data_IF_093088371716
#
_entry.id   IF_093088371716
#
_cell.length_a   1.000
_cell.length_b   1.000
_cell.length_c   1.000
_cell.angle_alpha   90.00
_cell.angle_beta   90.00
_cell.angle_gamma   90.00
#
_symmetry.space_group_name_H-M   'P 1'
#
loop_
_entity.id
_entity.type
_entity.pdbx_description
1 polymer ?
#
# COMPACT_ATOMS: atom_id res chain seq x y z
N UNK A 1 6.07 11.43 -10.13
CA UNK A 1 5.61 10.92 -9.96
C UNK A 1 4.58 10.32 -11.08
N UNK A 2 4.31 9.55 -11.41
CA UNK A 2 3.21 9.39 -12.58
C UNK A 2 1.86 9.37 -12.15
N UNK A 3 1.00 10.09 -12.79
CA UNK A 3 -0.12 9.98 -12.86
C UNK A 3 -1.06 9.20 -14.30
N UNK A 4 -1.79 8.70 -14.46
CA UNK A 4 -2.79 8.06 -15.01
C UNK A 4 -4.34 8.26 -14.89
N UNK A 5 -5.04 8.37 -16.02
CA UNK A 5 -6.80 8.69 -15.91
C UNK A 5 -6.92 7.10 -16.10
N UNK A 6 -7.85 6.96 -15.02
CA UNK A 6 -8.73 5.44 -14.78
C UNK A 6 -10.30 5.78 -14.52
N UNK A 7 -10.78 4.63 -15.09
CA UNK A 7 -12.06 4.78 -15.51
C UNK A 7 -13.00 3.41 -13.65
N UNK A 8 -13.28 4.05 -12.83
CA UNK A 8 -14.18 3.24 -12.74
C UNK A 8 -15.76 2.41 -12.85
N UNK A 9 -15.36 1.52 -12.95
CA UNK A 9 -16.17 0.40 -13.03
C UNK A 9 -17.11 -0.39 -12.55
N UNK A 10 -18.55 -0.93 -12.22
CA UNK A 10 -18.95 -0.98 -11.15
C UNK A 10 -19.49 -2.86 -12.19
N UNK A 11 -18.70 -3.48 -10.54
CA UNK A 11 -18.85 -5.07 -11.30
C UNK A 11 -19.91 -5.52 -9.69
N UNK A 12 -21.10 -6.02 -10.56
CA UNK A 12 -21.65 -6.71 -10.47
C UNK A 12 -22.49 -5.97 -8.88
N UNK A 13 -22.97 -6.44 -7.82
CA UNK A 13 -23.87 -6.10 -6.78
C UNK A 13 -22.89 -5.85 -5.63
N UNK A 14 -21.24 -6.79 -5.50
CA UNK A 14 -20.48 -6.47 -4.60
C UNK A 14 -19.42 -5.27 -4.64
N UNK A 15 -19.69 -4.15 -5.47
CA UNK A 15 -18.75 -3.29 -5.14
C UNK A 15 -18.61 -2.31 -6.69
N UNK A 16 -17.57 -1.48 -6.62
CA UNK A 16 -16.69 -0.92 -7.29
C UNK A 16 -15.50 -0.90 -8.22
N UNK A 17 -15.38 -1.46 -8.68
CA UNK A 17 -13.32 -1.78 -8.94
C UNK A 17 -13.19 -0.56 -10.12
N UNK A 18 -11.84 -0.28 -9.23
CA UNK A 18 -10.73 0.60 -10.49
C UNK A 18 -9.96 -0.10 -11.10
N UNK A 19 -9.38 0.23 -12.29
CA UNK A 19 -8.61 -0.39 -13.11
C UNK A 19 -7.03 0.66 -12.74
N UNK A 20 -6.47 -0.09 -12.46
CA UNK A 20 -5.40 0.40 -12.64
C UNK A 20 -3.83 0.12 -12.90
N UNK A 21 -3.38 1.07 -14.62
CA UNK A 21 -2.61 0.70 -15.47
C UNK A 21 -1.53 -0.12 -14.95
N UNK A 22 -0.96 -0.72 -15.81
CA UNK A 22 -0.21 -1.52 -15.48
C UNK A 22 1.24 -1.02 -15.10
N UNK A 23 1.80 0.52 -16.10
CA UNK A 23 2.36 1.50 -16.25
C UNK A 23 2.84 1.99 -14.67
N UNK A 24 1.60 2.35 -14.42
CA UNK A 24 1.47 3.13 -12.24
C UNK A 24 1.73 1.78 -11.64
N UNK A 25 0.95 0.30 -11.98
CA UNK A 25 1.57 -0.43 -10.88
C UNK A 25 2.86 -0.55 -10.58
N UNK A 26 3.87 -0.62 -12.19
CA UNK A 26 4.86 -1.22 -12.40
C UNK A 26 6.35 -0.05 -11.48
N UNK A 27 5.44 1.18 -11.31
CA UNK A 27 6.18 2.35 -11.08
C UNK A 27 6.37 2.56 -9.50
N UNK A 28 5.72 1.93 -9.13
CA UNK A 28 5.81 1.98 -7.15
C UNK A 28 6.79 0.93 -7.23
N UNK A 29 7.01 1.34 -5.66
CA UNK A 29 8.43 0.90 -5.01
C UNK A 29 7.78 -0.38 -4.61
N UNK A 30 6.52 -0.44 -4.25
CA UNK A 30 5.71 -1.95 -3.59
C UNK A 30 4.63 -1.99 -5.08
N UNK A 31 5.04 -2.42 -6.04
CA UNK A 31 3.91 -3.09 -7.13
C UNK A 31 2.96 -4.32 -6.46
N UNK A 32 1.91 -3.71 -6.82
CA UNK A 32 0.63 -4.72 -6.40
C UNK A 32 0.57 -5.58 -7.18
N UNK A 33 0.38 -7.00 -7.03
CA UNK A 33 -0.15 -8.08 -7.76
C UNK A 33 -1.84 -8.30 -7.96
N UNK A 34 -2.10 -9.28 -8.62
CA UNK A 34 -3.14 -9.56 -8.45
C UNK A 34 -3.33 -10.72 -7.16
N UNK A 35 -4.20 -10.64 -6.23
CA UNK A 35 -4.38 -11.27 -5.04
C UNK A 35 -3.87 -10.68 -3.58
N UNK A 36 -3.16 -9.67 -3.80
CA UNK A 36 -2.23 -9.20 -2.92
C UNK A 36 -3.76 -8.60 -2.30
N UNK A 37 -3.34 -8.49 -0.67
CA UNK A 37 -4.01 -7.82 0.23
C UNK A 37 -4.05 -6.20 0.21
N UNK A 38 -4.83 -5.05 0.07
CA UNK A 38 -4.70 -3.75 0.43
C UNK A 38 -5.61 -3.20 1.20
N UNK A 39 -4.72 -1.81 2.26
CA UNK A 39 -5.69 -0.81 2.80
C UNK A 39 -5.85 0.23 1.95
N UNK A 40 -7.27 0.30 2.33
CA UNK A 40 -7.61 1.40 1.15
C UNK A 40 -8.10 2.27 2.66
N UNK A 41 -7.87 3.61 2.42
CA UNK A 41 -7.75 4.58 3.24
C UNK A 41 -8.44 6.05 2.40
N UNK A 42 -9.41 6.85 2.69
CA UNK A 42 -9.76 8.21 2.07
C UNK A 42 -9.36 9.41 3.42
N UNK A 43 -8.64 10.18 2.88
CA UNK A 43 -8.09 11.70 3.83
C UNK A 43 -8.45 12.50 2.66
N UNK A 44 -10.21 13.42 3.01
CA UNK A 44 -10.23 14.11 2.45
C UNK A 44 -10.60 13.82 1.08
N UNK A 45 -10.20 14.51 -0.07
CA UNK A 45 -10.48 14.52 -0.92
C UNK A 45 -9.14 13.20 -2.21
N UNK A 46 -8.40 12.73 -1.45
CA UNK A 46 -7.73 11.50 -1.65
C UNK A 46 -8.25 10.77 -1.34
N UNK A 47 -7.75 9.42 -2.03
CA UNK A 47 -8.11 8.23 -1.65
C UNK A 47 -6.81 7.02 -1.71
N UNK A 48 -5.86 6.75 -1.09
CA UNK A 48 -4.51 5.76 -0.65
C UNK A 48 -4.81 4.39 -0.86
N UNK A 49 -4.22 3.69 -1.58
CA UNK A 49 -4.18 2.32 -1.65
C UNK A 49 -2.76 1.65 -1.20
N UNK A 50 -2.65 1.32 -0.17
CA UNK A 50 -1.50 0.71 0.54
C UNK A 50 -1.56 -1.07 0.57
N UNK A 51 -0.73 -1.63 0.24
CA UNK A 51 -0.31 -3.29 0.41
C UNK A 51 -0.45 -3.53 1.70
N UNK A 52 -0.46 -4.78 2.42
CA UNK A 52 -1.00 -4.98 3.73
C UNK A 52 0.54 -5.44 4.30
N UNK A 53 1.23 -5.90 3.66
CA UNK A 53 2.60 -5.89 4.02
C UNK A 53 3.48 -4.79 3.88
N UNK A 54 3.27 -3.88 3.30
CA UNK A 54 4.02 -2.78 3.41
C UNK A 54 3.56 -1.80 4.43
N UNK A 55 2.54 -1.93 4.90
CA UNK A 55 1.52 -1.12 6.37
C UNK A 55 2.45 -1.94 8.21
N UNK A 56 2.83 -3.16 7.56
CA UNK A 56 3.76 -3.99 8.54
C UNK A 56 5.32 -3.00 8.97
N UNK A 57 5.83 -2.58 7.73
CA UNK A 57 7.00 -2.12 7.58
C UNK A 57 7.34 -0.84 8.00
N UNK A 58 6.10 0.11 7.98
CA UNK A 58 6.39 1.09 8.67
C UNK A 58 6.18 1.30 10.55
N UNK A 59 5.30 -0.03 11.26
CA UNK A 59 5.79 0.00 12.37
C UNK A 59 7.39 -0.70 13.13
N UNK A 60 8.16 -0.91 12.35
CA UNK A 60 9.20 -1.77 12.58
C UNK A 60 10.54 -0.89 12.83
N UNK A 61 10.26 0.33 13.16
CA UNK A 61 11.45 1.58 13.82
C UNK A 61 11.62 1.92 14.92
N UNK A 62 11.59 1.02 16.05
CA UNK A 62 12.39 1.11 17.19
C UNK A 62 12.25 0.09 18.06
N UNK A 63 13.44 -0.86 17.59
CA UNK A 63 14.31 -1.62 18.39
C UNK A 63 15.60 -1.92 17.54
N UNK A 64 16.25 -0.99 17.84
CA UNK A 64 17.79 -0.82 18.58
C UNK A 64 18.04 0.36 19.12
N UNK A 65 18.89 0.33 20.31
CA UNK A 65 19.84 -0.87 21.06
C UNK A 65 19.76 -0.56 22.18
N UNK A 66 19.17 -1.54 23.61
CA UNK A 66 19.73 -1.57 23.96
C UNK A 66 21.30 -2.00 24.26
N UNK A 67 21.95 -1.38 24.85
CA UNK A 67 23.61 -1.99 25.06
C UNK A 67 23.56 -2.75 26.28
N UNK A 68 23.24 -4.00 26.26
CA UNK A 68 23.70 -4.77 27.83
C UNK A 68 24.67 -4.78 27.55
N UNK A 69 25.30 -3.81 28.38
CA UNK A 69 26.70 -4.02 29.26
C UNK A 69 26.92 -5.27 30.23
N UNK A 70 26.80 -6.73 30.01
CA UNK A 70 27.28 -7.40 30.66
C UNK A 70 28.51 -7.12 30.76
N UNK A 71 28.57 -6.95 32.43
CA UNK A 71 29.64 -8.03 33.42
C UNK A 71 31.32 -7.72 32.96
N UNK A 72 31.96 -6.93 33.83
CA UNK A 72 33.33 -7.12 34.99
C UNK A 72 32.82 -6.87 36.06
#
# INVERSE_FOLDING_TARGET
MKEAKTKIQKFGATGIHIYIPSDVRKDSQNPLKAGDEVMVSVDGKKMTITPVDAAKQKTGAATAKIHRDDWV
#
